data_IF_730767489858
#
_entry.id   IF_730767489858
#
_cell.length_a   1.000
_cell.length_b   1.000
_cell.length_c   1.000
_cell.angle_alpha   90.00
_cell.angle_beta   90.00
_cell.angle_gamma   90.00
#
_symmetry.space_group_name_H-M   'P 1'
#
loop_
_entity.id
_entity.type
_entity.pdbx_description
1 polymer ?
#
# COMPACT_ATOMS: atom_id res chain seq x y z
N UNK A 1 -17.49 35.00 -12.58
CA UNK A 1 -17.55 33.88 -11.50
C UNK A 1 -17.19 32.35 -11.96
N UNK A 2 -17.75 32.43 -13.06
CA UNK A 2 -17.80 30.62 -13.62
C UNK A 2 -16.26 30.06 -13.45
N UNK A 3 -15.13 30.57 -14.09
CA UNK A 3 -13.60 30.61 -13.71
C UNK A 3 -13.41 30.26 -12.50
N UNK A 4 -14.17 30.64 -11.61
CA UNK A 4 -13.52 30.09 -9.99
C UNK A 4 -13.74 28.94 -9.39
N UNK A 5 -15.14 28.44 -10.05
CA UNK A 5 -15.56 27.50 -9.78
C UNK A 5 -14.65 25.87 -10.47
N UNK A 6 -14.83 26.14 -11.64
CA UNK A 6 -13.56 25.77 -12.70
C UNK A 6 -12.56 25.11 -12.13
N UNK A 7 -12.17 26.33 -11.43
CA UNK A 7 -10.53 25.90 -11.02
C UNK A 7 -10.65 25.11 -9.35
N UNK A 8 -11.84 25.12 -8.73
CA UNK A 8 -12.55 24.35 -7.64
C UNK A 8 -12.16 23.13 -7.72
N UNK A 9 -12.89 22.63 -8.60
CA UNK A 9 -13.81 21.37 -9.22
C UNK A 9 -12.38 20.59 -9.57
N UNK A 10 -11.27 21.53 -10.26
CA UNK A 10 -10.20 20.84 -10.68
C UNK A 10 -9.09 20.50 -9.61
N UNK A 11 -9.14 21.20 -8.59
CA UNK A 11 -8.24 21.77 -7.59
C UNK A 11 -8.75 20.68 -6.65
N UNK A 12 -10.31 20.40 -6.38
CA UNK A 12 -10.86 19.00 -5.91
C UNK A 12 -10.67 17.73 -6.39
N UNK A 13 -10.13 17.67 -7.90
CA UNK A 13 -10.17 15.99 -8.27
C UNK A 13 -9.12 15.49 -7.94
N UNK A 14 -7.65 16.66 -7.92
CA UNK A 14 -6.48 16.54 -7.95
C UNK A 14 -6.21 16.00 -6.33
N UNK A 15 -7.15 16.25 -5.38
CA UNK A 15 -7.11 16.62 -4.29
C UNK A 15 -7.32 14.80 -3.63
N UNK A 16 -8.37 14.53 -4.75
CA UNK A 16 -8.85 12.93 -4.64
C UNK A 16 -7.85 12.10 -5.06
N UNK A 17 -7.27 12.54 -6.06
CA UNK A 17 -6.35 11.38 -7.18
C UNK A 17 -5.06 12.01 -6.16
N UNK A 18 -4.51 12.14 -5.34
CA UNK A 18 -3.30 12.00 -4.49
C UNK A 18 -3.77 11.43 -2.96
N UNK A 19 -4.90 11.60 -2.96
CA UNK A 19 -5.50 10.82 -1.53
C UNK A 19 -5.58 9.56 -1.84
N UNK A 20 -5.72 9.00 -3.12
CA UNK A 20 -5.30 7.64 -3.68
C UNK A 20 -4.35 7.02 -3.41
N UNK A 21 -3.29 7.96 -4.11
CA UNK A 21 -1.95 7.57 -4.06
C UNK A 21 -1.62 7.14 -2.98
N UNK A 22 -1.55 8.47 -1.90
CA UNK A 22 -0.90 8.31 -0.88
C UNK A 22 -1.63 6.74 -0.30
N UNK A 23 -2.84 6.25 -0.48
CA UNK A 23 -3.29 5.19 0.41
C UNK A 23 -2.92 4.03 -0.17
N UNK A 24 -2.48 4.04 -1.52
CA UNK A 24 -1.41 3.32 -1.99
C UNK A 24 -0.43 2.91 -1.77
N UNK A 25 0.35 4.04 -1.59
CA UNK A 25 2.28 3.90 -1.11
C UNK A 25 1.91 3.67 0.16
N UNK A 26 0.70 4.21 1.23
CA UNK A 26 0.86 3.23 2.59
C UNK A 26 0.36 2.01 2.54
N UNK A 27 0.00 0.87 1.72
CA UNK A 27 0.15 -0.59 1.90
C UNK A 27 1.16 -1.12 1.01
N UNK A 28 1.75 -0.31 0.36
CA UNK A 28 2.96 -0.72 -0.75
C UNK A 28 4.33 -0.22 0.83
N UNK A 29 4.17 0.54 1.72
CA UNK A 29 5.00 0.83 2.85
C UNK A 29 4.96 -0.54 3.86
N UNK A 30 3.25 -0.35 4.09
CA UNK A 30 3.26 -1.55 5.70
C UNK A 30 3.27 -2.65 3.90
N UNK A 31 3.59 -3.37 3.07
CA UNK A 31 3.90 -4.70 2.91
C UNK A 31 5.63 -4.49 3.08
N UNK A 32 6.09 -3.39 2.54
CA UNK A 32 8.06 -3.98 2.31
C UNK A 32 8.19 -3.94 3.58
N UNK A 33 7.68 -2.94 4.71
CA UNK A 33 8.07 -3.23 6.45
C UNK A 33 7.95 -5.08 6.43
N UNK A 34 6.88 -5.04 6.43
CA UNK A 34 6.30 -6.54 6.52
C UNK A 34 7.09 -7.82 6.29
N UNK A 35 7.80 -7.52 4.59
CA UNK A 35 8.70 -8.43 4.14
C UNK A 35 9.90 -8.41 4.26
N UNK A 36 10.76 -7.25 4.34
CA UNK A 36 12.01 -6.80 5.36
C UNK A 36 11.99 -7.22 6.76
N UNK A 37 11.13 -7.19 7.26
CA UNK A 37 11.13 -7.88 9.00
C UNK A 37 10.69 -9.37 8.88
N UNK A 38 10.21 -10.10 8.27
CA UNK A 38 10.41 -11.50 7.90
C UNK A 38 11.55 -12.21 7.13
N UNK A 39 12.25 -11.41 6.21
CA UNK A 39 13.50 -11.83 5.88
C UNK A 39 14.17 -11.66 6.48
N UNK A 40 14.13 -10.68 7.35
CA UNK A 40 15.48 -10.46 8.18
C UNK A 40 15.50 -11.30 9.74
N UNK A 41 14.21 -11.46 10.11
CA UNK A 41 14.02 -12.57 11.04
C UNK A 41 14.67 -14.10 10.89
N UNK A 42 14.18 -14.45 9.62
CA UNK A 42 14.26 -15.83 8.84
C UNK A 42 16.63 -15.74 8.66
N UNK A 43 16.94 -14.62 8.35
CA UNK A 43 18.14 -14.44 8.23
C UNK A 43 18.96 -14.63 9.73
N UNK A 44 18.89 -13.97 10.72
CA UNK A 44 18.92 -13.73 11.97
C UNK A 44 18.91 -14.44 12.80
N UNK A 45 17.98 -15.14 12.74
CA UNK A 45 17.62 -16.64 14.29
C UNK A 45 17.07 -17.28 12.91
N UNK A 46 18.30 -19.04 13.25
CA UNK A 46 17.77 -19.78 12.46
C UNK A 46 17.46 -20.77 13.44
N UNK A 47 16.16 -20.80 13.86
CA UNK A 47 15.18 -21.60 14.67
C UNK A 47 14.20 -21.92 14.29
N UNK A 48 12.96 -23.10 14.05
CA UNK A 48 11.89 -23.59 13.84
C UNK A 48 11.18 -22.45 13.81
N UNK A 49 11.29 -22.05 15.35
CA UNK A 49 9.75 -20.98 15.30
C UNK A 49 9.98 -19.55 14.76
N UNK A 50 11.20 -18.94 14.54
CA UNK A 50 11.75 -17.78 13.58
C UNK A 50 11.30 -18.34 12.19
N UNK A 51 11.28 -19.37 11.18
CA UNK A 51 10.76 -20.06 10.24
C UNK A 51 9.15 -19.63 10.28
N UNK A 52 8.79 -19.77 10.89
CA UNK A 52 7.09 -19.74 11.09
C UNK A 52 6.79 -18.32 11.23
N UNK A 53 7.24 -18.21 11.95
CA UNK A 53 6.90 -16.31 12.03
C UNK A 53 7.56 -15.80 10.73
N UNK A 54 8.56 -15.66 10.17
CA UNK A 54 8.88 -15.63 9.06
C UNK A 54 8.02 -15.73 7.35
N UNK A 55 7.28 -16.93 7.81
CA UNK A 55 6.90 -17.47 6.80
C UNK A 55 5.36 -16.62 6.94
N UNK A 56 4.43 -16.51 7.91
CA UNK A 56 3.77 -15.81 8.02
C UNK A 56 3.92 -13.87 7.76
N UNK A 57 4.88 -13.11 8.23
CA UNK A 57 5.17 -12.16 7.95
C UNK A 57 5.19 -11.79 6.06
N UNK A 58 5.82 -12.60 5.77
CA UNK A 58 6.79 -12.44 4.32
C UNK A 58 5.07 -13.07 3.33
N UNK A 59 4.11 -13.92 4.18
CA UNK A 59 2.48 -14.62 3.38
C UNK A 59 2.06 -13.03 3.32
N UNK A 60 1.66 -12.32 4.24
CA UNK A 60 1.01 -10.93 4.85
C UNK A 60 1.46 -9.85 3.94
N UNK A 61 3.05 -9.72 4.05
CA UNK A 61 3.37 -8.70 2.51
C UNK A 61 2.80 -8.26 1.49
N UNK A 62 3.11 -10.22 1.04
CA UNK A 62 2.10 -10.50 -0.22
C UNK A 62 0.70 -10.22 -0.23
N UNK A 63 -0.23 -10.35 0.69
CA UNK A 63 -1.53 -9.89 0.87
C UNK A 63 -1.58 -8.11 0.61
N UNK A 64 -0.95 -7.80 1.56
CA UNK A 64 -0.97 -5.94 1.32
C UNK A 64 -0.59 -5.97 -0.09
N UNK A 65 0.77 -6.37 -0.61
CA UNK A 65 0.55 -6.06 -2.06
C UNK A 65 -0.86 -6.37 -2.65
N UNK A 66 -1.31 -7.12 -2.90
CA UNK A 66 -2.33 -7.72 -3.43
C UNK A 66 -3.52 -6.32 -3.46
N UNK A 67 -3.95 -6.38 -2.28
CA UNK A 67 -4.91 -5.47 -2.02
C UNK A 67 -5.27 -4.46 -2.14
N UNK A 68 -3.50 -3.72 -1.97
CA UNK A 68 -3.20 -2.47 -2.11
C UNK A 68 -3.07 -2.23 -3.90
N UNK A 69 -2.74 -2.78 -4.34
CA UNK A 69 -2.77 -2.81 -6.25
C UNK A 69 -4.03 -3.05 -6.42
N UNK A 70 -5.11 -4.14 -5.65
CA UNK A 70 -6.53 -3.78 -6.37
C UNK A 70 -7.41 -3.16 -6.12
N UNK A 71 -6.71 -2.57 -5.28
CA UNK A 71 -7.40 -1.37 -4.50
C UNK A 71 -7.49 -0.07 -5.09
N UNK A 72 -5.84 0.12 -5.47
CA UNK A 72 -5.50 0.89 -5.80
C UNK A 72 -6.42 1.07 -7.72
N UNK A 73 -6.42 0.10 -8.31
CA UNK A 73 -6.41 0.17 -10.04
C UNK A 73 -8.15 0.16 -9.96
N UNK A 74 -8.99 -0.56 -8.72
CA UNK A 74 -10.72 -0.15 -8.63
C UNK A 74 -10.55 1.39 -8.53
N UNK A 75 -10.05 2.15 -7.65
CA UNK A 75 -10.32 3.64 -7.64
C UNK A 75 -9.83 4.01 -8.47
N UNK A 76 -8.43 3.96 -9.44
CA UNK A 76 -8.29 5.04 -10.81
C UNK A 76 -9.37 4.72 -11.79
N UNK A 77 -9.57 3.43 -11.87
CA UNK A 77 -11.03 3.02 -12.86
C UNK A 77 -12.28 3.82 -12.35
N UNK A 78 -12.22 4.20 -11.14
CA UNK A 78 -13.87 4.79 -10.77
C UNK A 78 -13.41 6.31 -10.95
N UNK A 79 -12.55 7.28 -11.48
CA UNK A 79 -11.75 8.37 -11.69
C UNK A 79 -12.15 8.81 -12.90
#
# INVERSE_FOLDING_TARGET
>A
MKKSIKNIERLAEQRTKLAVERTYLSHLRTASASAIFGFGILELFPSKFSQLISAFFITLSLLFIIIGTYTYIKRRTSL
#
